data_IF_234182461391
#
_entry.id   IF_234182461391
#
_cell.length_a   1.000
_cell.length_b   1.000
_cell.length_c   1.000
_cell.angle_alpha   90.00
_cell.angle_beta   90.00
_cell.angle_gamma   90.00
#
_symmetry.space_group_name_H-M   'P 1'
#
loop_
_entity.id
_entity.type
_entity.pdbx_description
1 polymer ?
#
# COMPACT_ATOMS: atom_id res chain seq x y z
N UNK A 1 14.93 -62.81 -79.82
CA UNK A 1 16.03 -61.96 -79.35
C UNK A 1 16.44 -60.33 -79.49
N UNK A 2 16.60 -60.23 -80.95
CA UNK A 2 16.85 -58.78 -81.42
C UNK A 2 15.80 -57.68 -81.27
N UNK A 3 14.34 -58.64 -81.09
CA UNK A 3 13.14 -57.80 -81.24
C UNK A 3 12.97 -57.49 -79.65
N UNK A 4 13.16 -58.04 -78.77
CA UNK A 4 13.30 -57.83 -77.38
C UNK A 4 14.13 -56.99 -76.68
N UNK A 5 15.10 -56.87 -77.32
CA UNK A 5 16.64 -56.07 -76.96
C UNK A 5 16.08 -54.36 -77.22
N UNK A 6 15.72 -54.75 -79.08
CA UNK A 6 15.41 -52.93 -78.92
C UNK A 6 14.01 -52.68 -78.23
N UNK A 7 12.99 -53.27 -77.78
CA UNK A 7 11.83 -53.30 -76.99
C UNK A 7 11.97 -52.56 -75.53
N UNK A 8 13.36 -53.14 -74.66
CA UNK A 8 14.02 -52.77 -73.82
C UNK A 8 14.73 -51.32 -74.10
N UNK A 9 15.64 -51.36 -75.47
CA UNK A 9 16.37 -49.83 -75.60
C UNK A 9 14.65 -48.87 -75.54
N UNK A 10 13.74 -48.98 -75.60
CA UNK A 10 13.20 -48.16 -76.03
C UNK A 10 12.26 -47.56 -74.90
N UNK A 11 12.18 -48.85 -73.91
CA UNK A 11 12.19 -48.21 -72.43
C UNK A 11 12.89 -47.61 -71.70
N UNK A 12 14.24 -47.81 -72.04
CA UNK A 12 15.14 -47.27 -70.98
C UNK A 12 15.41 -45.91 -71.65
N UNK A 13 15.42 -45.39 -72.87
CA UNK A 13 15.27 -44.05 -73.35
C UNK A 13 13.96 -43.16 -73.21
N UNK A 14 12.92 -43.99 -72.92
CA UNK A 14 11.49 -43.21 -72.04
C UNK A 14 12.28 -42.65 -70.29
N UNK A 15 12.41 -44.00 -69.80
CA UNK A 15 12.66 -43.91 -68.42
C UNK A 15 14.35 -42.57 -68.23
N UNK A 16 15.19 -42.60 -69.27
CA UNK A 16 16.27 -41.72 -69.00
C UNK A 16 15.53 -40.53 -68.98
N UNK A 17 14.50 -40.29 -70.14
CA UNK A 17 13.76 -38.39 -70.18
C UNK A 17 12.69 -38.27 -68.76
N UNK A 18 12.08 -39.38 -68.36
CA UNK A 18 11.74 -38.87 -67.38
C UNK A 18 12.67 -38.60 -65.90
N UNK A 19 13.86 -39.38 -65.98
CA UNK A 19 14.66 -38.75 -64.83
C UNK A 19 15.02 -37.78 -64.71
N UNK A 20 15.63 -37.46 -66.35
CA UNK A 20 16.13 -35.75 -67.14
C UNK A 20 14.55 -34.64 -66.56
N UNK A 21 13.85 -35.11 -67.18
CA UNK A 21 12.85 -33.98 -66.68
C UNK A 21 11.98 -33.91 -65.14
N UNK A 22 12.45 -34.99 -64.33
CA UNK A 22 12.27 -34.83 -62.86
C UNK A 22 13.37 -34.06 -62.55
N UNK A 23 14.90 -34.85 -62.46
CA UNK A 23 16.40 -33.87 -62.02
C UNK A 23 15.65 -32.15 -62.55
N UNK A 24 15.18 -31.95 -63.88
CA UNK A 24 15.13 -30.62 -64.26
C UNK A 24 13.80 -29.74 -63.45
N UNK A 25 12.70 -30.45 -63.07
CA UNK A 25 11.94 -29.99 -62.25
C UNK A 25 12.34 -30.10 -60.30
N UNK A 26 13.41 -31.04 -60.61
CA UNK A 26 13.87 -30.73 -58.83
C UNK A 26 14.80 -29.62 -58.78
N UNK A 27 15.72 -29.41 -59.62
CA UNK A 27 16.61 -28.25 -59.83
C UNK A 27 15.83 -27.28 -59.84
N UNK A 28 14.45 -26.89 -60.32
CA UNK A 28 13.65 -25.70 -60.26
C UNK A 28 12.74 -25.23 -59.84
N UNK A 29 12.37 -26.15 -58.80
CA UNK A 29 11.49 -26.52 -57.69
C UNK A 29 12.43 -26.36 -55.79
N UNK A 30 13.90 -26.01 -55.78
CA UNK A 30 14.24 -26.50 -54.47
C UNK A 30 15.25 -25.69 -54.81
N UNK A 31 15.32 -24.11 -55.09
CA UNK A 31 16.01 -23.19 -54.90
C UNK A 31 16.16 -22.04 -54.00
N UNK A 32 17.06 -22.34 -53.25
CA UNK A 32 17.26 -20.99 -52.05
C UNK A 32 16.44 -20.00 -51.84
N UNK A 33 15.92 -19.61 -53.32
CA UNK A 33 14.91 -18.47 -53.26
C UNK A 33 13.67 -18.76 -52.73
N UNK A 34 13.35 -19.72 -52.37
CA UNK A 34 11.84 -20.28 -51.84
C UNK A 34 11.79 -20.64 -50.38
N UNK A 35 13.35 -20.78 -50.21
CA UNK A 35 13.73 -21.27 -48.29
C UNK A 35 13.84 -19.91 -48.29
N UNK A 36 14.58 -18.15 -48.83
CA UNK A 36 14.52 -17.51 -48.78
C UNK A 36 12.87 -16.67 -48.68
N UNK A 37 12.21 -16.87 -49.38
CA UNK A 37 10.86 -16.56 -48.85
C UNK A 37 10.11 -16.86 -47.89
N UNK A 38 10.41 -18.35 -47.92
CA UNK A 38 9.55 -18.88 -46.24
C UNK A 38 10.26 -18.55 -44.88
N UNK A 39 11.55 -18.31 -45.15
CA UNK A 39 12.50 -17.59 -43.89
C UNK A 39 11.92 -16.30 -44.04
N UNK A 40 12.13 -15.21 -44.69
CA UNK A 40 11.21 -13.55 -44.60
C UNK A 40 9.64 -13.58 -44.04
N UNK A 41 9.09 -14.92 -44.65
CA UNK A 41 7.43 -14.88 -44.37
C UNK A 41 7.37 -15.09 -42.73
N UNK A 42 7.94 -16.12 -42.19
CA UNK A 42 8.31 -16.48 -40.56
C UNK A 42 9.03 -15.91 -39.95
N UNK A 43 9.95 -14.34 -40.61
CA UNK A 43 10.63 -13.10 -39.62
C UNK A 43 9.05 -12.21 -39.67
N UNK A 44 8.92 -12.10 -40.61
CA UNK A 44 7.35 -11.01 -40.84
C UNK A 44 6.30 -11.75 -39.71
N UNK A 45 5.89 -12.88 -39.69
CA UNK A 45 4.61 -13.02 -38.65
C UNK A 45 5.09 -12.92 -37.65
N UNK A 46 6.59 -13.41 -36.89
CA UNK A 46 7.44 -13.35 -35.58
C UNK A 46 7.57 -11.79 -35.31
N UNK A 47 8.02 -10.92 -36.43
CA UNK A 47 7.99 -9.62 -36.21
C UNK A 47 6.25 -8.90 -35.66
N UNK A 48 5.32 -9.51 -36.61
CA UNK A 48 3.96 -9.55 -35.87
C UNK A 48 3.32 -9.63 -34.90
N UNK A 49 4.03 -10.91 -34.61
CA UNK A 49 3.19 -11.80 -33.24
C UNK A 49 4.01 -10.73 -32.13
N UNK A 50 5.72 -10.22 -32.24
CA UNK A 50 6.05 -9.65 -31.00
C UNK A 50 5.18 -8.27 -30.80
N UNK A 51 5.13 -7.48 -31.95
CA UNK A 51 4.90 -6.42 -31.72
C UNK A 51 3.09 -6.64 -31.13
N UNK A 52 2.32 -7.86 -31.70
CA UNK A 52 1.12 -7.84 -30.89
C UNK A 52 0.94 -8.13 -29.47
N UNK A 53 2.07 -8.70 -29.42
CA UNK A 53 2.31 -9.44 -27.64
C UNK A 53 2.55 -8.07 -26.79
N UNK A 54 3.48 -6.94 -27.38
CA UNK A 54 4.21 -6.05 -26.52
C UNK A 54 3.35 -5.10 -26.54
N UNK A 55 1.99 -4.85 -27.55
CA UNK A 55 0.97 -3.87 -27.46
C UNK A 55 -0.28 -4.53 -26.56
N UNK A 56 0.03 -5.76 -26.52
CA UNK A 56 -1.43 -6.09 -25.78
C UNK A 56 -1.05 -5.90 -24.34
N UNK A 57 -0.01 -6.68 -24.19
CA UNK A 57 0.78 -6.24 -22.64
C UNK A 57 1.08 -5.21 -22.39
N UNK A 58 1.19 -3.98 -23.30
CA UNK A 58 1.27 -2.61 -23.05
C UNK A 58 -0.15 -2.13 -22.76
N UNK A 59 -1.02 -2.70 -23.25
CA UNK A 59 -2.61 -1.91 -23.47
C UNK A 59 -2.87 -2.61 -21.45
N UNK A 60 -2.50 -3.88 -21.45
CA UNK A 60 -3.38 -4.35 -20.07
C UNK A 60 -2.17 -3.60 -18.76
N UNK A 61 -1.02 -3.75 -19.21
CA UNK A 61 -0.05 -3.12 -18.39
C UNK A 61 -0.99 -0.88 -17.88
N UNK A 62 -1.01 -0.12 -18.81
CA UNK A 62 -1.69 0.60 -19.03
C UNK A 62 -3.14 1.09 -17.93
N UNK A 63 -4.16 0.10 -18.83
CA UNK A 63 -5.14 0.30 -17.67
C UNK A 63 -5.15 -0.67 -16.06
N UNK A 64 -4.10 -0.98 -15.93
CA UNK A 64 -4.18 -1.71 -14.57
C UNK A 64 -3.38 -0.03 -13.94
N UNK A 65 -2.24 0.36 -14.91
CA UNK A 65 -1.54 1.58 -14.22
C UNK A 65 -2.87 2.24 -13.82
N UNK A 66 -3.87 3.12 -14.70
CA UNK A 66 -4.48 3.70 -14.60
C UNK A 66 -5.71 3.26 -13.40
N UNK A 67 -6.15 2.27 -13.17
CA UNK A 67 -7.14 1.47 -12.06
C UNK A 67 -5.76 1.54 -11.16
N UNK A 68 -4.54 1.70 -10.59
CA UNK A 68 -3.99 1.97 -9.54
C UNK A 68 -3.60 3.80 -9.02
N UNK A 69 -3.63 4.09 -10.25
CA UNK A 69 -3.29 5.61 -10.10
C UNK A 69 -4.70 6.29 -9.74
N UNK A 70 -5.88 5.89 -9.92
CA UNK A 70 -7.55 6.04 -9.81
C UNK A 70 -7.52 6.00 -7.71
N UNK A 71 -7.26 4.71 -7.47
CA UNK A 71 -7.42 4.03 -6.02
C UNK A 71 -6.30 4.58 -5.00
N UNK A 72 -4.96 5.45 -5.81
CA UNK A 72 -3.87 5.90 -4.79
C UNK A 72 -4.44 7.64 -4.70
N UNK A 73 -5.45 8.26 -5.46
CA UNK A 73 -6.19 9.85 -5.78
C UNK A 73 -7.46 9.58 -5.09
N UNK A 74 -8.10 8.10 -4.86
CA UNK A 74 -9.18 8.21 -4.11
C UNK A 74 -8.45 8.38 -2.73
N UNK A 75 -7.71 7.01 -2.11
CA UNK A 75 -7.28 6.88 -0.89
C UNK A 75 -6.53 8.53 -0.37
N UNK A 76 -5.18 8.97 -0.98
CA UNK A 76 -4.77 10.32 -0.33
C UNK A 76 -6.14 10.75 -0.24
N UNK A 77 -7.18 11.70 -1.13
CA UNK A 77 -8.06 12.28 -0.76
C UNK A 77 -8.58 12.21 0.46
N UNK A 78 -9.46 10.73 0.54
CA UNK A 78 -9.57 10.26 1.88
C UNK A 78 -8.90 10.56 3.24
N UNK A 79 -7.25 10.64 3.11
CA UNK A 79 -6.31 10.69 3.81
C UNK A 79 -6.11 11.81 4.37
N UNK A 80 -6.13 12.90 3.41
CA UNK A 80 -5.89 14.20 3.38
C UNK A 80 -6.99 14.70 4.42
N UNK A 81 -8.38 14.34 4.24
CA UNK A 81 -9.63 14.67 5.05
C UNK A 81 -9.26 14.24 6.50
N UNK A 82 -9.34 12.88 6.57
CA UNK A 82 -8.91 12.49 8.14
C UNK A 82 -7.54 13.43 8.66
N UNK A 83 -7.09 13.85 8.16
CA UNK A 83 -5.72 14.20 8.23
C UNK A 83 -6.26 15.76 8.86
N UNK A 84 -7.18 16.51 8.15
CA UNK A 84 -7.91 17.78 8.37
C UNK A 84 -8.78 17.77 9.73
N UNK A 85 -9.41 16.42 10.01
CA UNK A 85 -9.94 16.32 11.49
C UNK A 85 -9.04 15.98 12.18
N UNK A 86 -7.86 15.49 12.09
CA UNK A 86 -7.15 14.68 13.26
C UNK A 86 -6.35 16.46 13.76
N UNK A 87 -6.16 17.35 12.87
CA UNK A 87 -5.04 18.43 13.03
C UNK A 87 -6.37 19.57 13.36
N UNK A 88 -7.28 19.48 13.57
CA UNK A 88 -8.68 20.16 14.03
C UNK A 88 -8.12 19.73 15.37
N UNK A 89 -8.39 18.23 15.44
CA UNK A 89 -8.44 18.00 17.26
C UNK A 89 -7.24 18.17 17.94
N UNK A 90 -6.00 17.98 17.13
CA UNK A 90 -4.56 18.44 18.00
C UNK A 90 -4.48 19.95 18.02
N UNK A 91 -5.01 20.91 17.28
CA UNK A 91 -5.23 22.25 17.57
C UNK A 91 -5.79 22.43 18.68
N UNK A 92 -7.18 22.13 18.96
CA UNK A 92 -7.97 22.49 19.80
C UNK A 92 -7.73 21.77 21.07
N UNK A 93 -6.87 20.55 21.15
CA UNK A 93 -6.04 19.88 22.38
C UNK A 93 -5.28 20.54 22.56
N UNK A 94 -4.33 20.73 22.18
CA UNK A 94 -2.86 20.70 22.41
C UNK A 94 -2.25 22.51 22.15
N UNK A 95 -3.18 23.19 21.28
CA UNK A 95 -2.24 24.51 20.43
C UNK A 95 -2.98 25.64 20.51
N UNK A 96 -4.40 25.35 20.90
CA UNK A 96 -5.10 26.81 20.68
C UNK A 96 -5.63 27.64 21.84
N UNK A 97 -6.49 26.92 22.73
CA UNK A 97 -6.45 27.54 23.80
C UNK A 97 -6.04 26.27 25.19
N UNK A 98 -5.84 27.64 26.26
CA UNK A 98 -5.80 26.92 27.22
C UNK A 98 -6.94 26.76 28.10
N UNK A 99 -7.82 26.04 27.51
CA UNK A 99 -9.22 24.94 27.78
C UNK A 99 -8.75 23.81 29.12
N UNK A 100 -7.22 23.65 29.33
CA UNK A 100 -6.91 22.86 30.86
C UNK A 100 -6.79 23.81 31.82
N UNK A 101 -7.79 24.21 32.45
CA UNK A 101 -7.53 25.25 33.39
C UNK A 101 -7.02 24.07 34.79
N UNK A 102 -6.50 23.81 35.35
CA UNK A 102 -5.90 23.31 36.04
C UNK A 102 -5.53 23.94 37.53
N UNK A 103 -5.54 23.73 38.70
CA UNK A 103 -5.24 24.13 39.91
C UNK A 103 -3.89 23.02 40.47
N UNK A 104 -3.04 23.73 41.05
CA UNK A 104 -2.13 23.10 41.75
C UNK A 104 -2.39 23.21 43.42
N UNK A 105 -2.23 21.93 44.29
CA UNK A 105 -3.01 21.77 45.15
C UNK A 105 -2.02 20.91 45.84
N UNK A 106 -1.82 20.70 47.09
CA UNK A 106 -1.61 20.18 48.06
C UNK A 106 -2.30 19.74 49.62
N UNK A 107 -1.99 18.39 50.15
CA UNK A 107 -1.61 18.02 51.26
C UNK A 107 -1.81 18.84 52.63
N UNK A 108 -1.94 18.46 53.92
CA UNK A 108 -1.03 18.93 54.98
C UNK A 108 0.16 17.89 55.47
N UNK A 109 1.07 18.49 55.52
CA UNK A 109 2.25 18.13 56.27
C UNK A 109 1.70 17.33 57.35
N UNK A 110 2.51 15.65 57.04
CA UNK A 110 1.78 14.46 58.01
C UNK A 110 2.87 13.80 58.82
N UNK A 111 3.27 13.47 59.88
CA UNK A 111 4.45 12.80 60.60
C UNK A 111 4.23 11.35 60.21
N UNK A 112 5.05 11.06 59.48
CA UNK A 112 5.09 9.68 58.81
C UNK A 112 5.32 9.28 57.35
N UNK A 113 6.72 9.16 57.45
CA UNK A 113 7.24 9.35 56.17
C UNK A 113 7.85 7.82 55.95
N UNK A 114 8.22 7.16 57.18
CA UNK A 114 8.64 6.01 56.57
C UNK A 114 7.97 4.63 56.49
N UNK A 115 6.70 4.57 55.94
CA UNK A 115 6.06 4.08 55.54
C UNK A 115 6.38 3.98 53.74
N UNK A 116 6.72 3.46 53.54
CA UNK A 116 6.58 3.46 51.43
C UNK A 116 5.12 3.56 50.73
N UNK A 117 4.14 2.73 51.54
CA UNK A 117 2.68 3.03 51.08
C UNK A 117 1.44 3.52 52.06
N UNK A 118 1.80 3.43 53.18
CA UNK A 118 1.26 3.57 54.88
C UNK A 118 1.03 4.73 55.23
N UNK A 119 1.29 5.79 54.09
CA UNK A 119 1.36 7.44 53.77
C UNK A 119 -0.36 8.37 53.59
N UNK A 120 -0.41 6.75 52.79
CA UNK A 120 -1.50 7.50 51.82
C UNK A 120 -2.62 7.83 52.55
N UNK A 121 -3.16 6.74 53.63
CA UNK A 121 -4.37 6.87 54.55
C UNK A 121 -4.83 8.17 54.97
N UNK A 122 -3.92 8.82 55.08
CA UNK A 122 -3.19 10.23 55.73
C UNK A 122 -3.66 10.97 55.61
N UNK A 123 -3.62 11.05 54.01
CA UNK A 123 -3.71 11.98 53.13
C UNK A 123 -4.66 11.80 51.82
N UNK A 124 -6.03 13.09 52.40
CA UNK A 124 -6.84 13.03 51.48
C UNK A 124 -6.73 13.55 50.13
N UNK A 125 -6.85 13.06 48.99
CA UNK A 125 -6.59 13.75 47.54
C UNK A 125 -7.83 13.72 47.29
N UNK A 126 -8.15 15.00 46.18
CA UNK A 126 -9.82 15.49 46.02
C UNK A 126 -9.73 16.44 45.04
N UNK A 127 -10.04 15.70 43.90
CA UNK A 127 -9.97 16.65 42.46
C UNK A 127 -11.50 16.80 42.57
N UNK A 128 -12.35 17.95 41.95
CA UNK A 128 -13.70 18.43 41.86
C UNK A 128 -14.46 17.01 40.75
N UNK A 129 -15.43 17.00 41.05
CA UNK A 129 -16.22 15.89 40.15
C UNK A 129 -15.82 16.28 38.14
N UNK A 130 -15.78 18.08 37.90
CA UNK A 130 -15.13 18.27 36.76
C UNK A 130 -13.21 18.11 36.58
N UNK A 131 -13.03 18.13 37.23
CA UNK A 131 -11.50 17.73 37.28
C UNK A 131 -10.77 16.48 37.14
N UNK A 132 -10.10 15.85 36.65
CA UNK A 132 -9.18 14.99 36.12
C UNK A 132 -7.60 15.03 37.21
N UNK A 133 -7.20 14.12 37.75
CA UNK A 133 -5.83 14.01 38.65
C UNK A 133 -4.90 13.99 37.27
N UNK A 134 -3.47 15.03 37.11
CA UNK A 134 -2.72 15.03 36.19
C UNK A 134 -1.27 14.60 36.76
N UNK A 135 -0.87 15.36 38.00
CA UNK A 135 0.42 15.16 38.53
C UNK A 135 0.16 14.33 40.01
N UNK A 136 0.63 13.48 40.78
CA UNK A 136 1.10 13.60 41.88
C UNK A 136 2.32 13.26 42.12
N UNK A 137 2.87 13.97 43.70
CA UNK A 137 4.44 13.80 43.88
C UNK A 137 3.82 14.01 45.27
N UNK A 138 4.87 12.93 46.14
CA UNK A 138 5.55 12.85 47.77
C UNK A 138 6.49 13.71 47.87
N UNK A 139 6.05 14.63 48.89
CA UNK A 139 6.97 15.66 49.39
C UNK A 139 7.64 15.70 50.56
N UNK A 140 8.70 15.48 50.97
CA UNK A 140 9.48 15.76 52.36
C UNK A 140 10.17 16.81 52.93
N UNK A 141 9.59 17.38 53.62
CA UNK A 141 9.76 18.58 54.37
C UNK A 141 11.22 18.83 54.13
N UNK A 142 12.05 18.36 54.91
CA UNK A 142 13.68 18.18 55.46
C UNK A 142 14.14 17.02 54.48
N UNK A 143 13.79 16.45 53.42
CA UNK A 143 14.21 15.50 52.45
C UNK A 143 14.45 14.35 53.19
N UNK A 144 14.48 13.94 54.54
CA UNK A 144 14.67 12.96 55.13
C UNK A 144 13.87 11.80 55.33
N UNK A 145 14.41 10.91 55.73
CA UNK A 145 13.41 9.57 55.58
C UNK A 145 12.01 9.33 56.61
N UNK A 146 12.20 9.71 57.80
CA UNK A 146 11.62 9.97 59.00
C UNK A 146 10.97 11.65 59.08
N UNK A 147 10.80 12.45 58.26
CA UNK A 147 10.84 13.71 58.10
C UNK A 147 8.96 14.02 57.41
N UNK A 148 8.33 15.32 57.84
CA UNK A 148 6.78 15.00 57.66
C UNK A 148 6.75 15.41 56.19
N UNK A 149 5.73 14.55 55.34
CA UNK A 149 5.32 14.54 54.11
C UNK A 149 4.14 14.86 53.75
N UNK A 150 3.97 15.49 52.71
CA UNK A 150 2.44 16.26 52.20
C UNK A 150 2.50 15.35 50.69
N UNK A 151 1.23 15.58 49.78
CA UNK A 151 1.83 15.14 48.39
C UNK A 151 0.91 16.49 47.72
N UNK A 152 1.94 16.72 46.68
CA UNK A 152 1.82 17.91 45.66
C UNK A 152 0.99 17.01 44.78
N UNK A 153 -0.18 17.45 44.52
CA UNK A 153 -0.62 17.11 43.06
C UNK A 153 -1.77 18.14 42.05
N UNK A 154 -1.79 18.01 41.03
CA UNK A 154 -2.62 18.81 40.10
C UNK A 154 -4.13 17.91 39.28
N UNK A 155 -4.49 19.11 39.71
CA UNK A 155 -6.09 18.67 39.05
C UNK A 155 -6.60 19.44 38.17
N UNK A 156 -6.58 19.45 36.90
CA UNK A 156 -7.06 19.84 35.58
C UNK A 156 -8.66 18.95 35.01
N UNK A 157 -9.11 20.81 34.44
CA UNK A 157 -10.51 20.48 33.39
C UNK A 157 -10.48 21.03 32.26
N UNK A 158 -11.30 19.95 31.98
CA UNK A 158 -11.48 20.86 30.53
C UNK A 158 -12.55 21.83 29.95
N UNK A 159 -12.67 23.09 29.77
CA UNK A 159 -13.28 24.08 29.63
C UNK A 159 -13.82 23.84 28.60
N UNK A 160 -14.57 22.82 28.12
CA UNK A 160 -15.19 22.93 26.51
C UNK A 160 -16.82 24.04 26.60
N UNK A 161 -16.40 24.72 26.75
CA UNK A 161 -17.35 25.95 26.78
C UNK A 161 -17.67 26.44 25.61
N UNK A 162 -17.45 25.26 24.12
CA UNK A 162 -17.74 25.47 22.70
C UNK A 162 -19.17 24.51 22.59
N UNK A 163 -20.56 24.78 22.22
CA UNK A 163 -21.73 24.23 22.08
C UNK A 163 -21.10 22.76 21.08
N UNK A 164 -21.05 22.13 21.70
CA UNK A 164 -20.42 20.17 20.70
C UNK A 164 -22.12 20.39 19.59
N UNK A 165 -22.35 20.80 18.51
CA UNK A 165 -23.62 20.51 17.93
C UNK A 165 -22.66 19.03 17.12
N UNK A 166 -23.60 18.10 17.36
CA UNK A 166 -23.08 17.02 16.69
C UNK A 166 -23.54 16.76 14.83
N UNK A 167 -22.46 16.79 14.21
CA UNK A 167 -23.00 17.19 12.59
C UNK A 167 -24.32 15.89 12.41
N UNK A 168 -25.53 16.97 11.79
CA UNK A 168 -26.05 15.98 11.54
C UNK A 168 -26.38 14.89 10.86
N UNK A 169 -26.24 13.30 11.05
CA UNK A 169 -26.16 12.34 10.15
C UNK A 169 -27.08 12.66 9.33
N UNK A 170 -26.22 12.62 8.04
CA UNK A 170 -26.67 12.19 6.73
C UNK A 170 -27.60 10.99 6.73
N UNK A 171 -28.85 10.83 6.43
CA UNK A 171 -30.25 10.71 6.54
C UNK A 171 -30.01 9.29 5.27
N UNK A 172 -29.48 8.34 5.15
CA UNK A 172 -29.50 7.47 4.05
C UNK A 172 -30.68 7.66 3.70
N UNK A 173 -30.69 8.27 2.78
CA UNK A 173 -31.96 7.54 1.53
C UNK A 173 -32.43 6.22 1.67
N UNK A 174 -33.67 5.89 2.21
CA UNK A 174 -34.26 4.88 1.61
C UNK A 174 -35.84 5.48 0.63
#
# INVERSE_FOLDING_TARGET
MKKQVQQQDKTLSTQNKEIRDLNWYLRRKGTKERLGEIERDVDHQTLILKHAVDIKSLKQFKTSVDKFEKRTKALSAGVQERKKIIDEIYSRIFLQDGKIVCRNTFTSWQKQANYKIGALDKHYIECRDDELLQRFLLERKDGELDSVVRFKYRCCRFNVKDKWKKAPKKMANQ
#
